data_IF_081320518901
#
_entry.id   IF_081320518901
#
_cell.length_a   1.000
_cell.length_b   1.000
_cell.length_c   1.000
_cell.angle_alpha   90.00
_cell.angle_beta   90.00
_cell.angle_gamma   90.00
#
_symmetry.space_group_name_H-M   'P 1'
#
loop_
_entity.id
_entity.type
_entity.pdbx_description
1 polymer ?
#
# COMPACT_ATOMS: atom_id res chain seq x y z
N UNK A 1 11.70 43.18 -8.55
CA UNK A 1 11.68 42.17 -7.61
C UNK A 1 12.14 41.02 -8.28
N UNK A 2 13.32 40.07 -7.47
CA UNK A 2 14.09 39.38 -8.42
C UNK A 2 13.37 37.93 -7.92
N UNK A 3 13.81 36.84 -8.85
CA UNK A 3 13.37 35.78 -8.33
C UNK A 3 14.23 35.04 -7.39
N UNK A 4 13.34 34.54 -6.17
CA UNK A 4 13.73 33.63 -5.70
C UNK A 4 14.04 32.44 -5.57
N UNK A 5 15.54 32.39 -6.54
CA UNK A 5 15.80 30.60 -6.98
C UNK A 5 16.34 30.72 -5.60
N UNK A 6 15.74 29.46 -4.62
CA UNK A 6 16.40 28.80 -3.07
C UNK A 6 17.75 28.07 -4.08
N UNK A 7 18.68 28.99 -3.77
CA UNK A 7 20.29 27.76 -3.89
C UNK A 7 20.72 26.50 -3.44
N UNK A 8 21.03 25.77 -3.20
CA UNK A 8 21.56 24.23 -2.82
C UNK A 8 21.62 24.29 -1.33
N UNK A 9 22.32 25.58 -0.69
CA UNK A 9 22.65 26.21 1.00
C UNK A 9 21.65 26.10 1.28
N UNK A 10 20.65 26.58 0.89
CA UNK A 10 19.09 26.98 1.95
C UNK A 10 18.53 25.70 2.28
N UNK A 11 18.48 24.47 0.95
CA UNK A 11 18.02 23.08 1.53
C UNK A 11 18.78 22.72 2.32
N UNK A 12 19.92 22.73 2.48
CA UNK A 12 21.05 21.85 3.75
C UNK A 12 21.15 22.97 5.06
N UNK A 13 21.00 23.98 4.80
CA UNK A 13 20.40 24.49 5.92
C UNK A 13 19.88 23.99 7.11
N UNK A 14 18.71 24.14 6.53
CA UNK A 14 16.56 23.47 6.81
C UNK A 14 17.25 22.29 7.26
N UNK A 15 17.70 21.23 6.20
CA UNK A 15 18.06 19.94 6.57
C UNK A 15 18.66 19.74 7.79
N UNK A 16 19.82 20.60 7.93
CA UNK A 16 20.52 20.51 9.44
C UNK A 16 19.71 21.24 10.90
N UNK A 17 18.97 22.13 10.13
CA UNK A 17 18.14 22.37 11.40
C UNK A 17 17.34 21.99 11.87
N UNK A 18 16.57 21.26 10.71
CA UNK A 18 15.64 19.78 11.18
C UNK A 18 16.22 18.71 11.77
N UNK A 19 17.17 18.12 11.35
CA UNK A 19 18.13 17.01 12.33
C UNK A 19 18.57 17.43 13.67
N UNK A 20 18.97 18.42 13.81
CA UNK A 20 19.09 19.19 15.22
C UNK A 20 17.98 19.42 15.99
N UNK A 21 16.81 19.42 15.70
CA UNK A 21 15.51 19.62 16.11
C UNK A 21 15.15 18.72 16.50
N UNK A 22 15.57 16.96 15.41
CA UNK A 22 14.45 15.91 15.88
C UNK A 22 15.41 15.29 16.71
N UNK A 23 17.21 15.51 17.10
CA UNK A 23 17.73 15.30 17.74
C UNK A 23 17.72 15.50 19.25
N UNK A 24 17.52 16.54 19.43
CA UNK A 24 17.50 17.44 20.61
C UNK A 24 15.76 16.71 21.45
N UNK A 25 15.01 16.67 20.11
CA UNK A 25 13.57 16.06 21.03
C UNK A 25 13.99 14.50 21.20
N UNK A 26 14.15 13.62 20.99
CA UNK A 26 14.74 12.68 20.99
C UNK A 26 15.90 12.36 22.74
N UNK A 27 16.75 13.18 22.38
CA UNK A 27 17.52 13.23 23.78
C UNK A 27 16.88 14.01 25.14
N UNK A 28 15.61 14.63 24.84
CA UNK A 28 14.79 15.36 26.17
C UNK A 28 14.02 13.54 26.42
N UNK A 29 13.44 13.38 25.31
CA UNK A 29 12.50 12.18 25.58
C UNK A 29 13.19 10.83 26.45
N UNK A 30 14.71 10.45 25.94
CA UNK A 30 15.88 9.84 26.45
C UNK A 30 15.95 10.04 27.97
N UNK A 31 15.92 11.49 28.35
CA UNK A 31 16.32 11.62 29.81
C UNK A 31 15.08 11.58 30.64
N UNK A 32 13.41 12.10 30.13
CA UNK A 32 12.85 11.94 30.53
C UNK A 32 12.32 10.78 31.00
N UNK A 33 13.01 9.52 30.14
CA UNK A 33 12.81 8.23 30.44
C UNK A 33 13.73 7.86 31.22
N UNK A 34 15.01 7.98 31.38
CA UNK A 34 15.61 7.65 32.31
C UNK A 34 15.49 8.17 33.61
N UNK A 35 14.91 9.52 33.92
CA UNK A 35 14.06 9.63 35.08
C UNK A 35 13.38 8.84 35.40
N UNK A 36 12.35 8.73 34.59
CA UNK A 36 10.90 7.79 34.84
C UNK A 36 11.66 6.30 35.45
N UNK A 37 12.64 5.89 34.87
CA UNK A 37 13.23 4.75 35.42
C UNK A 37 14.15 4.59 36.95
N UNK A 38 14.94 5.53 37.18
CA UNK A 38 14.88 6.13 38.66
C UNK A 38 13.73 6.37 39.81
N UNK A 39 13.01 6.80 39.06
CA UNK A 39 11.75 7.44 40.01
C UNK A 39 11.22 5.89 40.44
N UNK A 40 11.00 5.27 39.52
CA UNK A 40 10.46 3.86 39.77
C UNK A 40 11.00 3.11 40.48
N UNK A 41 12.51 2.94 40.01
CA UNK A 41 13.20 1.93 40.85
C UNK A 41 13.34 2.64 42.30
N UNK A 42 13.38 3.92 43.03
CA UNK A 42 13.48 4.60 44.38
C UNK A 42 12.04 4.03 45.12
N UNK A 43 11.22 4.46 44.12
CA UNK A 43 9.82 4.23 44.81
C UNK A 43 9.62 2.75 45.24
N UNK A 44 10.28 1.69 44.41
CA UNK A 44 10.26 0.25 44.90
C UNK A 44 11.21 0.12 45.69
N UNK A 45 11.95 0.89 46.43
CA UNK A 45 13.17 0.58 46.60
C UNK A 45 13.07 1.19 48.38
N UNK A 46 12.16 1.99 48.30
CA UNK A 46 12.09 3.13 49.75
C UNK A 46 11.17 2.40 50.78
N UNK A 47 11.60 1.67 51.86
CA UNK A 47 10.37 1.79 52.73
C UNK A 47 9.45 2.80 53.08
N UNK A 48 8.13 2.03 53.54
CA UNK A 48 6.72 2.57 53.20
C UNK A 48 5.91 3.72 54.25
N UNK A 49 7.66 4.01 54.90
CA UNK A 49 7.07 5.10 56.42
C UNK A 49 8.55 6.28 56.30
N UNK A 50 7.78 7.60 55.52
CA UNK A 50 8.33 8.95 55.54
C UNK A 50 7.91 9.61 54.58
N UNK A 51 7.32 10.82 55.32
CA UNK A 51 7.21 11.75 54.64
C UNK A 51 7.10 12.03 52.87
N UNK A 52 6.19 12.56 52.45
CA UNK A 52 5.66 13.39 51.23
C UNK A 52 6.63 14.33 50.93
N UNK A 53 7.85 14.82 51.24
CA UNK A 53 8.62 16.01 50.36
C UNK A 53 8.24 16.33 48.90
N UNK A 54 7.25 17.03 48.87
CA UNK A 54 7.24 17.00 47.29
C UNK A 54 8.17 17.65 46.60
N UNK A 55 9.62 17.26 46.34
CA UNK A 55 10.23 17.63 45.14
C UNK A 55 9.97 17.94 44.03
N UNK A 56 9.25 19.02 43.97
CA UNK A 56 8.48 20.16 42.77
C UNK A 56 10.15 19.78 42.09
N UNK A 57 9.83 18.57 40.94
CA UNK A 57 10.85 18.83 39.70
C UNK A 57 10.67 20.29 39.28
N UNK A 58 11.25 20.75 38.53
CA UNK A 58 11.47 22.11 37.85
C UNK A 58 11.60 21.22 36.25
N UNK A 59 10.00 21.01 36.10
CA UNK A 59 10.22 20.08 34.98
C UNK A 59 9.80 21.16 33.54
N UNK A 60 8.98 22.24 34.18
CA UNK A 60 8.99 23.33 33.19
C UNK A 60 9.85 23.97 32.11
N UNK A 61 10.96 24.10 32.47
CA UNK A 61 12.24 24.36 31.61
C UNK A 61 12.70 23.13 30.55
N UNK A 62 12.62 22.22 30.77
CA UNK A 62 12.50 20.85 29.89
C UNK A 62 11.40 20.87 28.83
N UNK A 63 10.34 21.50 29.76
CA UNK A 63 8.91 20.86 28.96
C UNK A 63 8.83 22.00 27.51
N UNK A 64 9.38 22.85 28.27
CA UNK A 64 9.64 24.36 27.54
C UNK A 64 10.63 23.82 25.96
N UNK A 65 12.00 23.59 26.64
CA UNK A 65 12.45 23.21 25.30
C UNK A 65 12.29 22.23 24.07
N UNK A 66 11.38 21.55 25.38
CA UNK A 66 10.32 20.55 23.87
C UNK A 66 9.65 20.93 23.08
N UNK A 67 8.68 21.83 23.68
CA UNK A 67 7.77 22.65 22.77
C UNK A 67 8.28 23.54 22.15
N UNK A 68 9.59 24.57 22.17
CA UNK A 68 9.94 25.38 20.89
C UNK A 68 11.25 24.16 19.94
N UNK A 69 11.60 22.90 20.40
CA UNK A 69 12.07 22.20 19.71
C UNK A 69 11.27 21.53 18.45
N UNK A 70 9.90 20.93 19.04
CA UNK A 70 8.83 20.94 17.84
C UNK A 70 8.70 21.71 17.23
N UNK A 71 7.81 22.81 17.59
CA UNK A 71 7.66 24.13 16.67
C UNK A 71 8.88 24.70 15.88
N UNK A 72 10.34 24.24 16.05
CA UNK A 72 11.29 24.70 14.86
C UNK A 72 11.09 23.16 14.25
N UNK A 73 10.45 22.18 14.60
CA UNK A 73 10.78 20.87 13.82
C UNK A 73 9.55 21.50 12.34
N UNK A 74 8.31 21.51 13.49
CA UNK A 74 7.32 21.68 12.40
C UNK A 74 6.88 22.75 11.24
N UNK A 75 8.17 23.58 12.04
CA UNK A 75 8.44 25.21 10.90
C UNK A 75 9.18 24.81 9.65
N UNK A 76 10.44 24.13 9.98
CA UNK A 76 11.07 23.26 9.24
C UNK A 76 10.39 22.43 8.01
N UNK A 77 9.18 21.57 8.43
CA UNK A 77 8.31 20.34 7.40
C UNK A 77 7.30 21.43 6.95
N UNK A 78 7.13 22.63 7.31
CA UNK A 78 5.96 23.11 7.05
C UNK A 78 6.42 23.92 5.28
N UNK A 79 7.53 24.32 5.83
CA UNK A 79 8.58 25.02 4.90
C UNK A 79 8.84 24.73 3.43
N UNK A 80 9.24 23.08 3.94
CA UNK A 80 9.64 21.41 2.80
C UNK A 80 8.08 21.28 1.91
N UNK A 81 7.13 21.70 2.90
CA UNK A 81 5.65 21.16 2.44
C UNK A 81 5.20 22.08 1.38
N UNK A 82 5.56 23.33 1.65
CA UNK A 82 5.11 24.72 1.15
C UNK A 82 6.23 24.28 -0.45
N UNK A 83 7.84 24.44 -0.63
CA UNK A 83 8.39 24.34 -1.62
C UNK A 83 7.81 23.20 -2.37
N UNK A 84 7.17 22.26 -2.15
CA UNK A 84 6.71 20.83 -2.58
C UNK A 84 5.16 21.14 -3.38
N UNK A 85 4.29 22.19 -2.50
CA UNK A 85 3.26 22.51 -3.21
C UNK A 85 3.21 23.84 -4.34
N UNK A 86 4.34 24.65 -4.03
CA UNK A 86 4.76 25.60 -5.39
C UNK A 86 5.08 25.00 -6.47
N UNK A 87 5.69 23.98 -6.56
CA UNK A 87 6.45 23.31 -7.15
C UNK A 87 5.31 22.53 -8.07
N UNK A 88 4.45 21.73 -7.64
CA UNK A 88 3.02 20.98 -7.84
C UNK A 88 1.92 22.24 -8.54
N UNK A 89 1.87 23.28 -8.12
CA UNK A 89 1.13 24.28 -9.10
C UNK A 89 1.55 24.88 -9.81
N UNK A 90 3.16 25.04 -10.23
CA UNK A 90 3.67 25.68 -11.25
C UNK A 90 3.63 24.58 -12.41
N UNK A 91 3.15 23.24 -12.24
CA UNK A 91 3.33 21.90 -12.83
C UNK A 91 1.55 21.96 -12.85
N UNK A 92 1.12 22.19 -12.63
CA UNK A 92 -0.88 22.26 -12.83
C UNK A 92 -0.97 23.15 -13.69
N UNK A 93 -0.53 24.66 -13.69
CA UNK A 93 -0.82 25.75 -14.19
C UNK A 93 -0.10 25.37 -15.25
N UNK A 94 0.98 24.92 -16.06
CA UNK A 94 1.43 24.65 -17.03
C UNK A 94 0.68 23.51 -17.67
N UNK A 95 0.37 22.69 -17.05
CA UNK A 95 -0.96 21.32 -17.66
C UNK A 95 -2.28 22.65 -18.18
N UNK A 96 -2.79 23.48 -17.65
CA UNK A 96 -3.72 23.94 -17.64
C UNK A 96 -3.61 24.99 -18.57
N UNK A 97 -2.56 25.51 -18.70
CA UNK A 97 -1.99 26.31 -20.00
C UNK A 97 -1.88 25.44 -21.26
N UNK A 98 -1.46 24.39 -21.14
CA UNK A 98 -1.22 23.52 -22.18
C UNK A 98 -2.84 23.10 -22.73
N UNK A 99 -3.46 22.75 -21.56
CA UNK A 99 -4.68 22.52 -22.04
C UNK A 99 -6.01 23.63 -22.72
N UNK A 100 -5.16 24.83 -22.45
CA UNK A 100 -6.02 25.75 -22.81
C UNK A 100 -5.70 26.42 -24.59
N UNK A 101 -4.17 25.91 -25.04
CA UNK A 101 -3.61 26.14 -26.29
C UNK A 101 -4.13 24.95 -26.83
N UNK A 102 -4.52 23.86 -26.69
CA UNK A 102 -3.90 22.70 -27.59
C UNK A 102 -5.52 22.23 -27.93
N UNK A 103 -5.78 22.28 -26.64
CA UNK A 103 -7.76 21.74 -26.28
C UNK A 103 -7.54 20.48 -26.18
N UNK A 104 -8.54 20.32 -27.55
CA UNK A 104 -9.18 18.49 -27.64
C UNK A 104 -7.53 17.91 -28.43
N UNK A 105 -6.57 18.37 -28.23
CA UNK A 105 -5.28 17.46 -29.01
C UNK A 105 -4.60 17.27 -27.60
N UNK A 106 -4.68 18.23 -26.86
CA UNK A 106 -4.05 17.66 -25.40
C UNK A 106 -4.92 16.54 -24.89
N UNK A 107 -6.01 16.35 -24.82
CA UNK A 107 -6.47 15.54 -24.29
C UNK A 107 -6.35 13.91 -25.25
N UNK A 108 -6.27 14.16 -26.51
CA UNK A 108 -6.43 12.79 -27.39
C UNK A 108 -4.27 12.49 -27.02
N UNK A 109 -3.45 13.21 -26.57
CA UNK A 109 -2.07 12.89 -26.47
C UNK A 109 -2.02 12.22 -25.33
N UNK A 110 -2.70 12.46 -24.10
CA UNK A 110 -2.71 12.03 -22.95
C UNK A 110 -3.70 10.61 -23.13
N UNK A 111 -4.78 10.16 -24.18
CA UNK A 111 -5.07 9.12 -24.27
C UNK A 111 -4.18 8.11 -25.06
N UNK A 112 -3.27 8.94 -25.64
CA UNK A 112 -2.45 7.88 -26.53
C UNK A 112 -0.88 7.84 -25.68
N UNK A 113 -0.93 8.48 -24.80
CA UNK A 113 0.42 8.28 -24.06
C UNK A 113 -0.17 6.72 -22.86
N UNK A 114 -1.18 6.94 -22.78
CA UNK A 114 -2.31 5.65 -21.99
C UNK A 114 -1.83 4.70 -22.58
N UNK A 115 -2.64 4.36 -23.92
CA UNK A 115 -2.27 3.21 -24.41
C UNK A 115 -1.32 2.61 -24.59
N UNK A 116 -0.07 3.45 -25.01
CA UNK A 116 1.37 3.17 -25.05
C UNK A 116 1.86 2.71 -23.96
N UNK A 117 1.22 3.02 -22.49
CA UNK A 117 1.58 2.66 -21.33
C UNK A 117 1.19 1.72 -21.03
N UNK A 118 -0.28 1.54 -21.73
CA UNK A 118 -0.71 -0.14 -21.25
C UNK A 118 0.32 -0.89 -22.52
N UNK A 119 -0.12 -0.63 -23.85
CA UNK A 119 0.98 -1.64 -24.73
C UNK A 119 2.45 -1.97 -24.23
N UNK A 120 3.54 -0.92 -23.43
CA UNK A 120 4.73 -1.65 -22.93
C UNK A 120 4.59 -2.27 -21.84
N UNK A 121 3.12 -2.05 -21.46
CA UNK A 121 3.43 -2.74 -20.28
C UNK A 121 2.84 -4.58 -20.11
N UNK A 122 1.94 -4.49 -21.27
CA UNK A 122 1.84 -5.98 -21.75
C UNK A 122 3.19 -6.66 -22.52
N UNK A 123 3.65 -5.46 -23.50
CA UNK A 123 4.75 -6.05 -23.67
C UNK A 123 5.94 -6.64 -22.70
N UNK A 124 6.37 -5.79 -22.21
CA UNK A 124 7.13 -6.21 -20.92
C UNK A 124 6.65 -6.94 -19.70
N UNK A 125 5.24 -7.63 -19.89
CA UNK A 125 4.99 -8.51 -19.06
C UNK A 125 5.14 -9.97 -20.30
N UNK A 126 4.97 -9.80 -21.32
CA UNK A 126 4.62 -10.99 -22.42
C UNK A 126 5.92 -11.45 -22.41
N UNK A 127 7.00 -10.51 -22.78
CA UNK A 127 8.59 -10.75 -22.49
C UNK A 127 9.71 -11.39 -21.32
N UNK A 128 8.30 -10.84 -20.17
CA UNK A 128 8.94 -11.57 -18.74
C UNK A 128 8.29 -12.93 -18.37
N UNK A 129 7.38 -13.03 -18.45
CA UNK A 129 6.46 -14.58 -18.93
C UNK A 129 6.74 -15.81 -19.13
N UNK A 130 7.78 -15.52 -20.46
CA UNK A 130 8.77 -17.09 -20.12
C UNK A 130 9.53 -17.26 -19.18
N UNK A 131 10.44 -16.64 -18.52
CA UNK A 131 11.33 -16.45 -17.95
C UNK A 131 10.81 -16.24 -16.14
N UNK A 132 9.45 -15.87 -16.02
CA UNK A 132 8.86 -15.68 -14.78
C UNK A 132 8.67 -17.16 -14.56
N UNK A 133 9.21 -17.80 -13.55
CA UNK A 133 8.76 -18.79 -12.86
C UNK A 133 7.91 -18.66 -11.56
N UNK A 134 6.78 -19.41 -11.42
CA UNK A 134 5.38 -18.79 -10.48
C UNK A 134 6.75 -19.38 -9.29
N UNK A 135 6.48 -18.70 -8.17
CA UNK A 135 7.14 -18.84 -7.20
C UNK A 135 6.03 -20.64 -6.58
N UNK A 136 6.92 -21.61 -6.28
CA UNK A 136 6.60 -22.50 -5.82
C UNK A 136 5.55 -22.13 -4.47
N UNK A 137 4.63 -23.17 -4.13
CA UNK A 137 3.62 -22.84 -3.23
C UNK A 137 4.28 -23.68 -1.74
N UNK A 138 4.43 -22.50 -1.33
CA UNK A 138 5.07 -23.37 0.68
C UNK A 138 4.26 -24.26 1.04
N UNK A 139 4.28 -25.50 0.11
CA UNK A 139 3.28 -26.99 1.03
C UNK A 139 3.58 -26.84 2.38
N UNK A 140 2.95 -28.01 2.98
CA UNK A 140 2.85 -28.27 4.67
C UNK A 140 4.17 -29.16 4.40
N UNK A 141 4.76 -29.69 3.27
CA UNK A 141 6.12 -30.82 3.28
C UNK A 141 7.15 -29.41 3.12
N UNK A 142 6.99 -28.57 2.52
CA UNK A 142 8.54 -27.65 2.40
C UNK A 142 8.34 -26.79 3.41
N UNK A 143 7.57 -26.59 4.18
CA UNK A 143 7.34 -25.85 5.96
C UNK A 143 8.40 -26.76 6.40
N UNK A 144 7.63 -27.73 6.43
CA UNK A 144 8.45 -29.34 7.69
C UNK A 144 9.81 -29.81 6.94
N UNK A 145 10.17 -29.40 6.10
CA UNK A 145 11.78 -29.65 5.68
C UNK A 145 12.39 -29.15 6.17
N UNK A 146 11.81 -27.20 5.51
CA UNK A 146 12.68 -25.93 6.40
C UNK A 146 13.06 -25.92 8.08
N UNK A 147 12.36 -26.21 8.64
CA UNK A 147 12.07 -26.82 10.31
C UNK A 147 12.70 -27.96 10.55
N UNK A 148 12.95 -28.89 9.43
CA UNK A 148 13.98 -30.13 10.11
C UNK A 148 15.65 -29.16 9.39
N UNK A 149 15.43 -28.82 8.55
CA UNK A 149 16.55 -28.09 8.05
C UNK A 149 17.09 -27.01 8.70
N UNK A 150 16.09 -26.52 10.08
CA UNK A 150 16.64 -25.05 10.52
C UNK A 150 16.64 -23.77 10.23
N UNK A 151 16.03 -23.56 8.83
CA UNK A 151 15.60 -22.72 8.03
C UNK A 151 14.53 -21.97 8.41
N UNK A 152 13.81 -22.86 9.15
CA UNK A 152 12.21 -22.44 10.06
C UNK A 152 12.62 -23.20 11.09
N UNK A 153 11.40 -22.27 12.76
CA UNK A 153 11.36 -23.26 13.62
C UNK A 153 10.12 -23.52 13.81
N UNK A 154 9.52 -24.76 14.24
CA UNK A 154 7.76 -25.14 14.48
C UNK A 154 7.64 -24.57 15.68
N UNK A 155 8.27 -23.93 16.17
CA UNK A 155 7.90 -23.47 18.25
C UNK A 155 6.96 -22.14 17.93
N UNK A 156 6.31 -21.79 16.73
CA UNK A 156 5.15 -21.14 16.99
C UNK A 156 3.90 -21.27 16.75
N UNK A 157 3.29 -22.54 16.73
CA UNK A 157 2.17 -22.72 17.13
C UNK A 157 2.02 -22.84 18.47
N UNK A 158 1.35 -21.32 18.48
CA UNK A 158 1.26 -21.58 20.09
C UNK A 158 -0.58 -21.09 19.78
N UNK A 159 -0.89 -22.13 20.18
CA UNK A 159 -2.63 -22.11 20.31
C UNK A 159 -2.98 -21.33 21.36
N UNK A 160 -3.24 -19.78 20.90
CA UNK A 160 -3.99 -18.83 21.52
C UNK A 160 -5.40 -18.60 21.28
N UNK A 161 -6.06 -19.00 22.39
CA UNK A 161 -7.41 -18.96 23.02
C UNK A 161 -7.98 -17.36 22.85
N UNK A 162 -8.61 -16.74 22.03
CA UNK A 162 -9.01 -15.47 21.50
C UNK A 162 -9.59 -15.30 22.74
N UNK A 163 -9.30 -15.11 23.79
CA UNK A 163 -10.58 -13.66 24.47
C UNK A 163 -9.98 -12.67 23.99
N UNK A 164 -10.58 -11.61 23.70
CA UNK A 164 -10.09 -10.40 23.13
C UNK A 164 -9.48 -9.59 24.47
N UNK A 165 -8.31 -9.00 24.19
CA UNK A 165 -7.24 -8.86 25.04
C UNK A 165 -8.10 -7.12 25.73
N UNK A 166 -8.38 -7.52 26.68
CA UNK A 166 -9.15 -5.87 27.49
C UNK A 166 -7.97 -5.63 28.20
N UNK A 167 -7.24 -4.42 27.83
CA UNK A 167 -5.87 -4.27 28.28
C UNK A 167 -6.43 -3.01 29.66
N UNK A 168 -5.79 -3.62 30.42
CA UNK A 168 -6.19 -2.93 31.66
C UNK A 168 -5.76 -3.65 32.84
N UNK A 169 -5.82 -3.12 34.45
CA UNK A 169 -5.12 -3.48 35.52
C UNK A 169 -5.80 -4.79 35.70
N UNK A 170 -4.65 -5.91 35.97
CA UNK A 170 -4.96 -7.04 36.38
C UNK A 170 -6.05 -7.52 37.25
N UNK A 171 -6.94 -6.73 38.31
CA UNK A 171 -8.32 -6.98 38.72
C UNK A 171 -9.41 -7.17 38.46
N UNK A 172 -9.42 -5.96 36.84
CA UNK A 172 -10.33 -6.32 36.01
C UNK A 172 -10.51 -7.24 34.85
N UNK A 173 -9.29 -7.56 34.45
CA UNK A 173 -8.97 -8.25 32.95
C UNK A 173 -9.13 -9.66 33.32
N UNK A 174 -8.88 -10.30 34.38
CA UNK A 174 -9.34 -11.90 35.31
C UNK A 174 -10.81 -11.60 35.50
N UNK A 175 -11.30 -10.93 35.93
CA UNK A 175 -12.58 -10.85 36.71
C UNK A 175 -13.63 -11.32 36.14
N UNK A 176 -14.98 -11.22 36.30
CA UNK A 176 -16.19 -10.92 35.54
C UNK A 176 -16.46 -9.79 36.08
N UNK A 177 -16.72 -8.79 34.69
CA UNK A 177 -17.76 -7.47 34.67
C UNK A 177 -18.38 -7.58 34.66
N UNK A 178 -19.45 -7.48 36.39
CA UNK A 178 -20.51 -7.12 36.77
C UNK A 178 -21.22 -5.98 36.87
N UNK A 179 -20.17 -5.31 36.96
CA UNK A 179 -20.44 -3.70 36.97
C UNK A 179 -20.10 -2.69 36.22
N UNK A 180 -20.89 -1.35 36.09
CA UNK A 180 -21.00 -0.53 35.24
C UNK A 180 -19.51 0.31 35.49
N UNK A 181 -19.43 0.53 36.73
CA UNK A 181 -18.12 1.00 37.22
C UNK A 181 -16.96 0.36 36.41
N UNK A 182 -16.72 -0.87 36.63
CA UNK A 182 -15.62 -1.84 35.74
C UNK A 182 -15.63 -2.20 34.83
N UNK A 183 -16.72 -1.67 33.95
CA UNK A 183 -16.97 -1.74 32.16
C UNK A 183 -16.60 -0.31 32.59
N UNK A 184 -16.64 0.82 32.66
CA UNK A 184 -16.11 2.23 32.31
C UNK A 184 -14.57 2.48 32.66
N UNK A 185 -14.23 1.77 33.53
CA UNK A 185 -12.52 1.63 33.93
C UNK A 185 -11.65 1.06 32.91
N UNK A 186 -12.48 -0.43 32.90
CA UNK A 186 -11.85 -1.25 31.08
C UNK A 186 -11.47 -0.53 29.93
N UNK A 187 -12.12 0.40 30.08
CA UNK A 187 -12.10 1.41 28.74
C UNK A 187 -10.75 2.86 28.87
N UNK A 188 -10.77 2.67 30.18
CA UNK A 188 -9.32 3.81 30.30
C UNK A 188 -8.16 3.10 29.72
N UNK A 189 -7.19 3.56 29.25
CA UNK A 189 -5.93 3.05 29.09
C UNK A 189 -5.99 1.95 27.79
N UNK A 190 -7.20 2.19 26.53
CA UNK A 190 -6.90 1.55 25.96
C UNK A 190 -5.92 2.20 25.12
N UNK A 191 -5.08 0.97 24.03
CA UNK A 191 -4.27 2.22 23.06
C UNK A 191 -4.67 2.85 22.13
N UNK A 192 -4.29 4.09 21.82
CA UNK A 192 -4.64 4.78 20.68
C UNK A 192 -4.65 4.51 19.57
N UNK A 193 -4.11 3.20 18.98
CA UNK A 193 -4.46 2.63 17.61
C UNK A 193 -5.49 1.61 17.47
N UNK A 194 -5.74 0.97 16.47
CA UNK A 194 -6.94 0.34 16.55
C UNK A 194 -6.25 -1.00 16.53
N UNK A 195 -6.22 -1.89 17.66
CA UNK A 195 -5.40 -3.52 18.20
C UNK A 195 -5.80 -4.28 16.66
N UNK A 196 -5.17 -5.05 15.95
CA UNK A 196 -5.76 -5.55 15.24
C UNK A 196 -6.87 -6.79 15.74
N UNK A 197 -8.32 -7.25 15.12
CA UNK A 197 -8.93 -8.34 15.65
C UNK A 197 -8.83 -9.05 15.10
N UNK A 198 -7.96 -9.71 14.15
CA UNK A 198 -7.56 -10.56 13.45
C UNK A 198 -6.66 -11.59 14.12
N UNK A 199 -6.34 -12.66 14.26
CA UNK A 199 -5.66 -13.59 15.31
C UNK A 199 -4.82 -13.52 14.06
N UNK A 200 -3.55 -14.18 14.77
CA UNK A 200 -2.16 -14.03 14.01
C UNK A 200 -2.25 -15.33 13.14
N UNK A 201 -2.84 -16.75 13.37
CA UNK A 201 -3.41 -17.78 11.99
C UNK A 201 -4.56 -16.99 11.14
N UNK A 202 -5.25 -16.15 11.68
CA UNK A 202 -6.19 -15.33 10.46
C UNK A 202 -5.47 -14.66 9.93
N UNK A 203 -4.34 -13.84 10.13
CA UNK A 203 -3.67 -12.94 9.47
C UNK A 203 -2.54 -13.80 8.27
N UNK A 204 -2.21 -14.81 9.16
CA UNK A 204 -1.32 -15.59 8.28
C UNK A 204 -2.36 -16.99 6.98
N UNK A 205 -3.29 -17.13 7.33
CA UNK A 205 -4.68 -17.35 6.26
C UNK A 205 -5.00 -15.96 5.29
N UNK A 206 -5.06 -15.07 5.85
CA UNK A 206 -4.72 -13.92 5.29
C UNK A 206 -3.45 -13.41 3.79
N UNK A 207 -2.75 -13.53 4.51
CA UNK A 207 -1.54 -13.93 4.09
C UNK A 207 -1.20 -14.87 2.63
N UNK A 208 -1.94 -15.77 2.93
CA UNK A 208 -1.49 -17.60 2.55
C UNK A 208 -2.58 -16.96 0.76
N UNK A 209 -4.29 -16.72 1.15
CA UNK A 209 -4.87 -15.96 0.20
C UNK A 209 -4.49 -15.00 -0.51
N UNK A 210 -3.90 -13.73 0.28
CA UNK A 210 -3.21 -13.13 -0.74
C UNK A 210 -1.75 -13.51 -1.55
N UNK A 211 -1.19 -14.59 -1.50
CA UNK A 211 -0.13 -15.42 -1.96
C UNK A 211 -0.94 -16.08 -3.19
N UNK A 212 -2.10 -17.01 -2.63
CA UNK A 212 -3.01 -17.39 -4.11
C UNK A 212 -3.02 -16.07 -4.87
N UNK A 213 -4.13 -15.43 -4.39
CA UNK A 213 -4.44 -14.04 -5.34
C UNK A 213 -3.42 -13.60 -5.89
N UNK A 214 -1.91 -13.42 -5.58
CA UNK A 214 -0.84 -13.07 -6.45
C UNK A 214 -0.27 -14.28 -7.42
N UNK A 215 -0.37 -15.66 -7.14
CA UNK A 215 -0.11 -16.82 -8.02
C UNK A 215 -1.41 -16.85 -9.00
N UNK A 216 -2.79 -16.56 -8.62
CA UNK A 216 -3.62 -16.33 -9.71
C UNK A 216 -3.60 -15.61 -10.38
N UNK A 217 -3.57 -14.34 -10.16
CA UNK A 217 -3.02 -13.03 -10.80
C UNK A 217 -1.78 -13.36 -11.86
N UNK A 218 -0.43 -13.42 -11.40
CA UNK A 218 0.67 -14.27 -12.16
C UNK A 218 0.51 -15.30 -13.02
N UNK A 219 -0.58 -16.52 -13.22
CA UNK A 219 -0.83 -17.09 -13.83
C UNK A 219 -1.87 -16.61 -14.74
N UNK A 220 -2.95 -15.79 -14.50
CA UNK A 220 -3.80 -15.32 -15.31
C UNK A 220 -3.05 -13.81 -16.19
N UNK A 221 -2.10 -13.47 -15.43
CA UNK A 221 -1.06 -12.31 -16.61
C UNK A 221 -0.35 -13.69 -17.62
N UNK A 222 0.09 -14.53 -17.18
CA UNK A 222 1.10 -15.96 -17.86
C UNK A 222 0.10 -16.35 -19.23
N UNK A 223 -1.30 -16.27 -19.39
CA UNK A 223 -2.41 -17.13 -19.84
C UNK A 223 -2.73 -15.92 -20.56
N UNK A 224 -3.36 -14.66 -20.11
CA UNK A 224 -3.29 -13.50 -21.37
C UNK A 224 -2.28 -13.40 -21.76
N UNK A 225 -1.09 -13.27 -21.50
CA UNK A 225 0.04 -13.00 -22.33
C UNK A 225 0.18 -14.50 -23.10
N UNK A 226 -0.12 -15.10 -23.14
CA UNK A 226 -0.37 -16.62 -23.95
C UNK A 226 -1.68 -16.94 -24.77
N UNK A 227 -2.70 -15.76 -24.36
CA UNK A 227 -3.79 -16.29 -25.21
C UNK A 227 -4.35 -14.75 -25.95
N UNK A 228 -3.79 -13.73 -25.49
CA UNK A 228 -4.21 -12.84 -26.39
C UNK A 228 -4.11 -11.94 -27.67
N UNK A 229 -2.88 -12.16 -27.57
CA UNK A 229 -1.92 -11.18 -28.69
C UNK A 229 -0.59 -12.05 -28.92
N UNK A 230 -0.07 -12.58 -28.83
CA UNK A 230 1.40 -13.38 -29.40
C UNK A 230 1.07 -14.58 -29.99
N UNK A 231 0.55 -14.76 -30.80
CA UNK A 231 0.52 -16.13 -31.71
C UNK A 231 1.39 -15.97 -33.16
N UNK A 232 2.13 -14.69 -33.47
CA UNK A 232 2.99 -14.30 -34.02
C UNK A 232 4.47 -14.97 -33.81
N UNK A 233 4.84 -16.25 -34.50
CA UNK A 233 5.55 -17.08 -34.50
C UNK A 233 5.96 -18.28 -34.73
N UNK A 234 4.96 -19.17 -35.35
CA UNK A 234 5.08 -20.55 -35.51
C UNK A 234 4.00 -20.81 -36.56
N UNK A 235 2.98 -20.13 -36.90
CA UNK A 235 2.14 -21.01 -38.17
C UNK A 235 2.95 -21.19 -39.56
N UNK A 236 2.90 -22.15 -40.01
CA UNK A 236 3.63 -21.97 -41.81
C UNK A 236 2.99 -21.19 -42.57
N UNK A 237 3.39 -20.33 -43.27
CA UNK A 237 2.51 -19.22 -43.76
C UNK A 237 1.64 -20.09 -45.16
N UNK A 238 1.57 -21.39 -45.08
CA UNK A 238 0.74 -22.48 -45.97
C UNK A 238 -0.64 -22.50 -45.12
N UNK A 239 -0.89 -22.30 -43.62
CA UNK A 239 -2.33 -22.74 -43.04
C UNK A 239 -2.99 -21.59 -43.06
N UNK A 240 -2.55 -20.27 -43.40
CA UNK A 240 -2.51 -18.78 -43.50
C UNK A 240 -3.85 -18.72 -44.81
N UNK A 241 -2.95 -19.54 -45.97
CA UNK A 241 -4.15 -18.76 -47.37
C UNK A 241 -5.22 -20.40 -47.55
N UNK A 242 -4.96 -21.51 -46.99
CA UNK A 242 -5.90 -22.13 -47.05
C UNK A 242 -7.56 -21.90 -46.12
N UNK A 243 -7.11 -20.76 -44.79
CA UNK A 243 -7.52 -20.35 -44.16
C UNK A 243 -8.59 -19.55 -44.61
N UNK A 244 -8.11 -18.61 -45.50
CA UNK A 244 -8.76 -17.48 -46.20
C UNK A 244 -9.18 -18.10 -47.47
N UNK A 245 -8.79 -18.98 -48.28
CA UNK A 245 -9.61 -19.43 -49.08
C UNK A 245 -11.45 -20.40 -48.58
N UNK A 246 -10.80 -20.50 -47.32
CA UNK A 246 -12.14 -21.27 -46.87
C UNK A 246 -13.33 -20.01 -46.63
N UNK A 247 -13.10 -18.97 -45.76
CA UNK A 247 -13.25 -18.05 -45.50
C UNK A 247 -14.23 -17.20 -46.61
N UNK A 248 -13.19 -17.47 -47.82
CA UNK A 248 -14.22 -16.76 -49.15
C UNK A 248 -15.17 -17.40 -49.43
N UNK A 249 -14.62 -19.10 -49.53
CA UNK A 249 -15.81 -20.07 -49.97
C UNK A 249 -17.10 -19.87 -49.11
N UNK A 250 -17.11 -19.90 -47.79
CA UNK A 250 -18.20 -19.60 -46.48
C UNK A 250 -19.17 -18.26 -46.64
N UNK A 251 -18.14 -17.32 -47.25
CA UNK A 251 -19.06 -15.83 -47.40
C UNK A 251 -19.88 -16.13 -48.91
N UNK A 252 -19.12 -16.79 -50.29
CA UNK A 252 -20.02 -16.96 -51.41
C UNK A 252 -21.29 -17.74 -50.74
N UNK A 253 -21.04 -19.38 -50.29
CA UNK A 253 -21.97 -19.95 -49.91
C UNK A 253 -22.84 -19.27 -49.40
N UNK A 254 -23.11 -18.14 -48.34
CA UNK A 254 -23.90 -17.66 -47.44
C UNK A 254 -24.57 -16.37 -48.63
N UNK A 255 -24.01 -15.74 -49.49
CA UNK A 255 -24.14 -14.50 -50.87
C UNK A 255 -25.39 -15.54 -51.49
N UNK A 256 -24.71 -16.54 -51.80
CA UNK A 256 -25.81 -17.64 -52.52
C UNK A 256 -27.26 -17.89 -52.26
N UNK A 257 -26.79 -18.22 -50.71
CA UNK A 257 -28.01 -18.50 -49.61
C UNK A 257 -29.31 -17.29 -49.26
N UNK A 258 -28.53 -16.01 -49.55
CA UNK A 258 -29.19 -14.97 -49.39
C UNK A 258 -29.44 -14.05 -50.58
N UNK A 259 -30.17 -14.52 -51.65
CA UNK A 259 -29.84 -13.27 -52.39
C UNK A 259 -30.89 -12.40 -52.04
N UNK A 260 -29.97 -10.93 -52.55
CA UNK A 260 -30.92 -9.72 -52.75
C UNK A 260 -32.46 -10.12 -53.50
N UNK A 261 -33.06 -9.19 -52.13
CA UNK A 261 -34.68 -9.04 -52.73
C UNK A 261 -35.14 -10.18 -52.11
N UNK A 262 -34.83 -11.10 -51.60
CA UNK A 262 -35.70 -12.26 -50.81
C UNK A 262 -37.10 -11.57 -49.88
N UNK A 263 -37.36 -10.46 -49.59
CA UNK A 263 -38.29 -9.76 -48.68
C UNK A 263 -39.53 -9.33 -50.05
N UNK A 264 -38.38 -9.07 -51.10
CA UNK A 264 -39.74 -8.88 -52.22
C UNK A 264 -40.70 -9.38 -52.99
N UNK A 265 -40.41 -10.70 -53.18
CA UNK A 265 -40.66 -11.50 -54.29
C UNK A 265 -42.51 -12.55 -54.03
N UNK A 266 -42.80 -12.21 -52.35
CA UNK A 266 -43.85 -12.30 -51.89
C UNK A 266 -45.10 -11.62 -52.76
N UNK A 267 -44.40 -10.03 -53.19
CA UNK A 267 -46.09 -9.23 -53.65
C UNK A 267 -46.07 -9.36 -55.18
N UNK A 268 -46.82 -10.41 -55.08
CA UNK A 268 -47.47 -10.80 -56.46
C UNK A 268 -48.40 -9.46 -56.87
N UNK A 269 -48.11 -9.01 -58.23
CA UNK A 269 -48.77 -7.50 -58.77
C UNK A 269 -50.77 -7.99 -58.39
N UNK A 270 -51.27 -6.86 -57.70
CA UNK A 270 -52.51 -6.71 -57.75
C UNK A 270 -52.85 -6.67 -59.65
N UNK A 271 -53.62 -8.01 -59.30
CA UNK A 271 -54.58 -7.67 -61.06
C UNK A 271 -56.11 -6.57 -60.64
#
# INVERSE_FOLDING_TARGET
>A
MGPFSFGPGRGIARFNRQKAAQTKLQEIKERKERRGRSLRAAALSAPTEAGEEDAFEDDGEEEREAWLATISLALCKAFDLLDMLKKEEEMLLAVKERKEKDGNAFAREMLDERTKKAETWHHNAASRAPYSKPADPITCATFAQDVIEGRASVSQAHEHNHQPLIFGPASLVGGGLTSERERMAARVFQPSYRMPTMSIEEAGLCEMKMMEQWQERTAKMIQEANSAWHKDGSSSAQDDEDAEEEKARAWDDWKDDNPRGAGNKKLTPCG
#
